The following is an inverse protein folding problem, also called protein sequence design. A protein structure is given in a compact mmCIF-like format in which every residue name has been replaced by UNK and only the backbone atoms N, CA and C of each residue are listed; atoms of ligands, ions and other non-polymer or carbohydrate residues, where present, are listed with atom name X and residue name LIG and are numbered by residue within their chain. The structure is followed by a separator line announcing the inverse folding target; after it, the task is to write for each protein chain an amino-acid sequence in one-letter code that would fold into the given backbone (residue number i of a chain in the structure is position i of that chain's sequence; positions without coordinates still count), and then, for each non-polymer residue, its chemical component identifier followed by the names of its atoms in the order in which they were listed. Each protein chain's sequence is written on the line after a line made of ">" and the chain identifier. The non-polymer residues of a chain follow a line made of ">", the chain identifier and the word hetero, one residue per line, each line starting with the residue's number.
data_IF_375805590346
#
_entry.id   IF_375805590346
#
_cell.length_a   1.000
_cell.length_b   1.000
_cell.length_c   1.000
_cell.angle_alpha   90.00
_cell.angle_beta   90.00
_cell.angle_gamma   90.00
#
_symmetry.space_group_name_H-M   'P 1'
#
loop_
_entity.id
_entity.type
_entity.pdbx_description
1 polymer ?
#
# COMPACT_ATOMS: atom_id res chain seq x y z
N UNK A 1 -14.74 -7.04 -25.40
CA UNK A 1 -13.24 -6.76 -24.81
C UNK A 1 -13.35 -6.34 -23.75
N UNK A 2 -12.43 -7.47 -22.64
CA UNK A 2 -12.36 -7.59 -21.49
C UNK A 2 -11.78 -6.22 -21.21
N UNK A 3 -12.14 -5.73 -20.21
CA UNK A 3 -11.72 -4.34 -19.91
C UNK A 3 -10.61 -4.52 -18.83
N UNK A 4 -9.10 -3.43 -18.87
CA UNK A 4 -7.84 -3.86 -18.05
C UNK A 4 -8.24 -3.58 -16.77
N UNK A 5 -7.49 -4.50 -16.04
CA UNK A 5 -7.97 -4.12 -14.28
C UNK A 5 -7.44 -3.21 -13.94
N UNK A 6 -8.38 -2.25 -13.03
CA UNK A 6 -7.82 -1.40 -12.64
C UNK A 6 -7.06 -1.32 -11.25
N UNK A 7 -6.04 -0.95 -10.86
CA UNK A 7 -5.37 -1.23 -9.41
C UNK A 7 -4.76 -0.28 -8.84
N UNK A 8 -5.09 0.46 -7.66
CA UNK A 8 -5.18 1.82 -6.99
C UNK A 8 -3.41 1.80 -6.25
N UNK A 9 -2.58 2.63 -6.43
CA UNK A 9 -1.26 2.05 -5.71
C UNK A 9 -1.42 2.96 -4.46
N UNK A 10 -1.16 2.27 -3.27
CA UNK A 10 -1.28 3.05 -2.14
C UNK A 10 0.30 3.06 -1.31
N UNK A 11 0.44 3.78 -0.70
CA UNK A 11 1.69 3.92 0.22
C UNK A 11 2.29 5.21 -0.03
N UNK A 12 3.15 5.57 1.02
CA UNK A 12 4.10 6.51 1.22
C UNK A 12 4.86 7.54 -0.04
N UNK A 13 5.05 6.67 -0.90
CA UNK A 13 5.58 6.97 -2.18
C UNK A 13 4.70 8.77 -2.36
N UNK A 14 4.38 9.12 -2.37
CA UNK A 14 3.15 10.41 -2.50
C UNK A 14 3.77 11.55 -1.96
N UNK A 15 4.91 11.39 -0.47
CA UNK A 15 5.08 12.44 0.42
C UNK A 15 7.14 12.25 -0.50
N UNK A 16 7.14 11.37 -1.66
CA UNK A 16 8.72 11.34 -2.12
C UNK A 16 8.77 12.83 -3.15
N UNK A 17 9.99 13.40 -3.15
CA UNK A 17 10.15 14.80 -3.65
C UNK A 17 10.16 14.68 -5.02
N UNK A 18 10.31 13.06 -5.91
CA UNK A 18 10.31 12.92 -7.05
C UNK A 18 9.11 11.71 -7.21
N UNK A 19 8.23 12.02 -6.30
CA UNK A 19 6.73 11.42 -6.92
C UNK A 19 6.18 11.44 -8.24
N UNK A 20 6.18 12.38 -8.57
CA UNK A 20 5.79 13.26 -10.28
C UNK A 20 6.43 11.90 -10.96
N UNK A 21 7.58 11.72 -10.80
CA UNK A 21 8.68 10.93 -11.87
C UNK A 21 8.79 9.45 -11.49
N UNK A 22 8.19 8.92 -10.33
CA UNK A 22 7.76 7.74 -9.92
C UNK A 22 6.60 7.19 -10.30
N UNK A 23 5.28 8.33 -10.18
CA UNK A 23 4.33 8.04 -10.78
C UNK A 23 3.88 7.61 -12.17
N UNK A 24 5.03 8.05 -13.29
CA UNK A 24 5.30 7.95 -14.27
C UNK A 24 5.65 6.54 -14.42
N UNK A 25 6.30 6.55 -13.70
CA UNK A 25 6.93 4.98 -14.17
C UNK A 25 6.27 4.05 -13.61
N UNK A 26 5.37 3.84 -12.45
CA UNK A 26 4.27 2.72 -12.02
C UNK A 26 3.53 2.56 -12.84
N UNK A 27 2.74 3.78 -13.82
CA UNK A 27 1.76 3.70 -14.77
C UNK A 27 2.20 3.14 -16.14
N UNK A 28 3.46 3.43 -16.52
CA UNK A 28 4.35 2.69 -17.51
C UNK A 28 4.29 0.95 -17.07
N UNK A 29 5.18 0.90 -15.83
CA UNK A 29 5.26 -0.69 -15.49
C UNK A 29 3.39 -1.73 -15.79
N UNK A 30 2.76 -0.75 -14.76
CA UNK A 30 0.96 -1.31 -15.04
C UNK A 30 0.64 -1.59 -16.56
N UNK A 31 0.91 -0.67 -17.31
CA UNK A 31 0.86 -0.69 -18.64
C UNK A 31 1.18 -1.88 -19.24
N UNK A 32 2.75 -1.81 -19.23
CA UNK A 32 3.43 -3.50 -19.62
C UNK A 32 2.68 -4.45 -19.27
N UNK A 33 2.01 -4.66 -17.79
CA UNK A 33 1.41 -5.93 -17.45
C UNK A 33 0.08 -5.84 -17.97
N UNK A 34 -0.75 -4.75 -18.92
CA UNK A 34 -1.98 -5.16 -19.04
C UNK A 34 -2.80 -4.22 -17.58
N UNK A 35 -2.40 -3.92 -16.85
CA UNK A 35 -3.23 -3.24 -15.87
C UNK A 35 -3.39 -1.63 -16.19
N UNK A 36 -3.60 -0.91 -15.19
CA UNK A 36 -4.39 0.60 -15.26
C UNK A 36 -4.22 0.66 -13.94
N UNK A 37 -2.96 1.55 -13.87
CA UNK A 37 -2.67 2.44 -12.72
C UNK A 37 -3.86 3.42 -12.22
N UNK A 38 -3.84 3.48 -11.11
CA UNK A 38 -4.55 4.73 -10.32
C UNK A 38 -3.97 5.00 -8.99
N UNK A 39 -3.40 5.85 -9.16
CA UNK A 39 -2.59 6.94 -8.45
C UNK A 39 -3.10 8.06 -7.51
N UNK A 40 -2.78 7.97 -6.53
CA UNK A 40 -2.91 9.18 -5.20
C UNK A 40 -2.13 10.47 -6.26
N UNK A 41 -3.11 11.62 -6.13
CA UNK A 41 -2.55 12.84 -6.81
C UNK A 41 -2.58 12.97 -8.50
N UNK A 42 -3.42 12.11 -9.05
CA UNK A 42 -3.34 12.01 -10.57
C UNK A 42 -4.49 13.08 -10.61
N UNK A 43 -5.52 13.35 -9.70
CA UNK A 43 -6.06 14.85 -10.04
C UNK A 43 -5.72 15.82 -9.25
N UNK A 44 -5.82 16.93 -9.76
CA UNK A 44 -5.34 18.25 -9.43
C UNK A 44 -6.51 18.67 -7.91
N UNK A 45 -6.58 18.74 -6.55
CA UNK A 45 -7.33 19.03 -5.59
C UNK A 45 -6.85 20.54 -5.43
N UNK A 46 -8.23 21.21 -5.43
CA UNK A 46 -7.83 22.52 -4.55
C UNK A 46 -9.42 22.70 -3.43
N UNK A 47 -8.89 23.92 -3.22
CA UNK A 47 -9.92 24.34 -2.03
C UNK A 47 -9.63 25.29 -1.24
N UNK A 48 -10.13 26.47 -0.53
CA UNK A 48 -10.31 27.76 0.10
C UNK A 48 -9.55 27.25 1.21
N UNK A 49 -9.40 25.89 2.01
CA UNK A 49 -8.53 25.71 3.32
C UNK A 49 -7.75 24.93 3.25
N UNK A 50 -6.82 24.66 4.02
CA UNK A 50 -6.37 23.11 4.46
C UNK A 50 -7.09 22.01 4.65
N UNK A 51 -8.33 22.76 5.05
CA UNK A 51 -9.52 21.53 5.90
C UNK A 51 -9.91 20.98 4.42
N UNK A 52 -10.59 22.08 3.87
CA UNK A 52 -11.47 21.55 2.50
C UNK A 52 -10.34 20.86 1.33
N UNK A 53 -9.14 21.39 1.16
CA UNK A 53 -8.19 20.04 0.66
C UNK A 53 -7.89 18.91 1.01
N UNK A 54 -7.37 18.83 2.25
CA UNK A 54 -7.22 17.63 3.24
C UNK A 54 -8.45 16.51 2.54
N UNK A 55 -9.66 17.20 3.17
CA UNK A 55 -11.28 16.75 2.78
C UNK A 55 -11.54 16.14 1.30
N UNK A 56 -11.24 17.20 0.45
CA UNK A 56 -11.28 16.56 -1.25
C UNK A 56 -9.91 15.79 -0.94
N UNK A 57 -8.88 15.45 -0.99
CA UNK A 57 -8.02 14.66 -1.68
C UNK A 57 -8.91 13.25 -0.71
N UNK A 58 -8.92 12.92 0.88
CA UNK A 58 -9.62 11.76 1.12
C UNK A 58 -10.58 11.71 0.10
N UNK A 59 -11.18 12.10 -0.30
CA UNK A 59 -12.90 12.03 -0.94
C UNK A 59 -12.48 11.57 -2.28
N UNK A 60 -11.67 11.75 -2.89
CA UNK A 60 -11.14 11.41 -4.04
C UNK A 60 -10.34 10.01 -4.28
N UNK A 61 -9.32 9.87 -3.36
CA UNK A 61 -8.97 8.17 -2.71
C UNK A 61 -9.81 7.53 -2.78
N UNK A 62 -10.90 7.43 -2.14
CA UNK A 62 -11.81 6.39 -1.57
C UNK A 62 -12.46 6.02 -2.55
N UNK A 63 -12.94 7.22 -3.63
CA UNK A 63 -13.59 6.65 -5.47
C UNK A 63 -12.58 6.59 -5.85
N UNK A 64 -11.42 6.98 -5.86
CA UNK A 64 -10.11 5.80 -6.54
C UNK A 64 -9.94 4.51 -6.30
N UNK A 65 -10.40 3.74 -5.05
CA UNK A 65 -9.98 2.96 -4.27
C UNK A 65 -11.63 1.82 -4.73
N UNK A 66 -12.54 2.79 -5.04
CA UNK A 66 -13.81 2.45 -4.74
C UNK A 66 -13.82 1.42 -6.64
N UNK A 67 -13.43 2.51 -7.40
CA UNK A 67 -13.23 2.34 -9.31
C UNK A 67 -12.43 1.19 -9.13
N UNK A 68 -11.51 0.92 -8.30
CA UNK A 68 -10.36 -0.33 -8.80
C UNK A 68 -10.44 -1.71 -8.40
N UNK A 69 -10.05 -2.91 -9.37
CA UNK A 69 -10.38 -4.27 -8.78
C UNK A 69 -9.61 -4.78 -7.97
N UNK A 70 -8.17 -3.68 -7.96
CA UNK A 70 -7.21 -4.66 -7.08
C UNK A 70 -6.79 -3.48 -5.98
N UNK A 71 -5.86 -3.06 -5.48
CA UNK A 71 -4.99 -2.67 -4.19
C UNK A 71 -3.43 -3.13 -4.27
N UNK A 72 -2.75 -2.50 -4.63
CA UNK A 72 -1.32 -2.63 -4.28
C UNK A 72 -0.73 -1.80 -3.01
N UNK A 73 0.34 -2.27 -2.18
CA UNK A 73 -0.11 -1.44 -1.26
C UNK A 73 1.39 -1.11 -0.67
N UNK A 74 2.43 -0.41 -0.38
CA UNK A 74 3.93 0.17 -0.33
C UNK A 74 3.78 -0.20 1.27
N UNK A 75 4.25 -1.16 1.98
CA UNK A 75 4.20 -1.25 3.36
C UNK A 75 5.66 -1.34 3.71
N UNK A 76 6.57 -0.74 3.12
CA UNK A 76 7.80 -0.44 4.03
C UNK A 76 7.64 0.61 5.06
N UNK A 77 8.61 0.81 6.03
CA UNK A 77 8.83 1.79 7.41
C UNK A 77 8.98 2.99 7.28
N UNK A 78 7.74 3.80 7.74
CA UNK A 78 7.69 4.87 7.13
C UNK A 78 7.89 6.00 8.85
N UNK A 79 8.58 6.45 8.58
CA UNK A 79 8.74 7.63 10.46
C UNK A 79 8.74 6.73 11.79
N UNK A 80 9.12 5.58 11.15
CA UNK A 80 9.59 4.35 12.60
C UNK A 80 9.34 2.87 12.02
N UNK A 81 9.05 1.87 12.56
CA UNK A 81 8.85 0.75 12.46
C UNK A 81 7.96 0.09 11.64
N UNK A 82 6.65 1.02 11.41
CA UNK A 82 5.22 0.63 11.22
C UNK A 82 5.06 1.29 9.76
N UNK A 83 4.12 0.99 8.87
CA UNK A 83 3.90 1.52 7.38
C UNK A 83 3.32 2.57 7.76
N UNK A 84 3.24 3.34 7.02
CA UNK A 84 2.40 4.96 7.01
C UNK A 84 1.04 4.22 6.80
N UNK A 85 0.34 5.02 8.00
CA UNK A 85 -0.99 4.84 8.64
C UNK A 85 -2.41 4.74 7.71
N UNK A 86 -2.30 5.90 6.78
CA UNK A 86 -2.87 6.14 5.38
C UNK A 86 -3.43 5.06 4.70
N UNK A 87 -1.81 4.55 4.44
CA UNK A 87 -1.58 2.97 3.58
C UNK A 87 -2.40 2.25 4.15
N UNK A 88 -2.75 2.07 5.69
CA UNK A 88 -3.16 0.96 6.10
C UNK A 88 -4.49 1.30 6.42
N UNK A 89 -5.35 2.30 6.47
CA UNK A 89 -6.46 2.32 6.44
C UNK A 89 -7.28 2.42 5.23
N UNK A 90 -6.29 2.84 4.04
CA UNK A 90 -6.84 2.38 2.70
C UNK A 90 -6.76 0.39 2.34
N UNK A 91 -5.32 -0.56 2.70
CA UNK A 91 -5.75 -1.62 3.11
C UNK A 91 -7.11 -2.09 3.77
N UNK A 92 -6.79 -1.78 4.89
CA UNK A 92 -8.24 -2.03 5.62
C UNK A 92 -9.57 -1.79 5.23
N UNK A 93 -10.13 -0.54 4.50
CA UNK A 93 -10.61 -0.15 3.33
C UNK A 93 -10.99 -1.13 1.81
N UNK A 94 -9.92 -1.54 1.20
CA UNK A 94 -10.18 -1.73 0.30
C UNK A 94 -10.93 -3.85 0.56
N UNK A 95 -10.11 -3.95 1.88
CA UNK A 95 -10.39 -5.31 2.24
C UNK A 95 -11.95 -5.41 2.70
N UNK A 96 -12.27 -4.73 3.31
CA UNK A 96 -13.36 -4.13 3.43
C UNK A 96 -14.50 -4.43 2.29
N UNK A 97 -14.15 -3.85 1.63
CA UNK A 97 -14.58 -4.13 -0.11
C UNK A 97 -14.70 -5.02 -0.62
N UNK A 98 -14.42 -6.21 -0.10
CA UNK A 98 -13.75 -7.61 -0.74
C UNK A 98 -12.71 -7.42 -1.66
N UNK A 99 -11.66 -6.22 -2.06
CA UNK A 99 -10.55 -6.61 -2.84
C UNK A 99 -9.40 -7.23 -2.57
N UNK A 100 -9.06 -7.64 -3.53
CA UNK A 100 -7.56 -8.30 -3.45
C UNK A 100 -6.73 -7.21 -3.26
N UNK A 101 -5.96 -7.73 -2.22
CA UNK A 101 -4.69 -6.96 -1.50
C UNK A 101 -3.48 -7.40 -1.93
N UNK A 102 -2.33 -6.91 -2.20
CA UNK A 102 -0.94 -7.10 -2.11
C UNK A 102 0.03 -6.15 -1.57
N UNK A 103 0.21 -6.64 -0.27
CA UNK A 103 1.74 -5.47 0.02
C UNK A 103 3.08 -5.95 -0.73
N UNK A 104 3.85 -4.75 -0.65
CA UNK A 104 5.29 -4.93 -1.08
C UNK A 104 6.47 -4.01 0.16
N UNK A 105 7.69 -4.25 -0.46
CA UNK A 105 8.58 -3.68 0.44
C UNK A 105 8.52 -3.90 1.71
N UNK A 106 8.05 -4.90 1.88
CA UNK A 106 7.92 -6.14 3.45
C UNK A 106 9.27 -5.86 4.00
N UNK A 107 9.84 -5.42 5.09
CA UNK A 107 10.98 -5.51 5.61
C UNK A 107 11.40 -7.40 5.34
N UNK A 108 12.55 -7.80 5.25
CA UNK A 108 13.26 -9.02 5.43
C UNK A 108 12.98 -9.83 6.99
N UNK A 109 12.89 -8.83 8.20
CA UNK A 109 13.07 -9.51 9.16
C UNK A 109 11.42 -9.49 9.57
N UNK A 110 11.21 -10.51 10.79
CA UNK A 110 10.08 -9.86 11.76
C UNK A 110 10.12 -8.95 12.59
N UNK A 111 8.53 -8.87 13.11
CA UNK A 111 8.71 -7.04 13.47
C UNK A 111 9.56 -7.40 14.84
N UNK A 112 9.05 -8.54 15.39
CA UNK A 112 10.18 -8.71 17.17
C UNK A 112 12.00 -7.97 16.73
N UNK A 113 12.50 -8.86 15.65
CA UNK A 113 13.86 -8.11 15.34
C UNK A 113 13.90 -7.08 14.55
N UNK A 114 12.72 -5.99 13.93
CA UNK A 114 12.75 -4.82 13.71
C UNK A 114 12.77 -3.65 14.53
N UNK A 115 12.13 -3.69 16.01
CA UNK A 115 12.12 -2.81 16.69
C UNK A 115 13.06 -2.67 18.15
N UNK A 116 13.93 -1.77 18.12
CA UNK A 116 14.32 -1.91 19.14
C UNK A 116 13.82 -2.60 20.72
N UNK A 117 14.86 -3.32 21.11
CA UNK A 117 13.84 -3.94 22.71
C UNK A 117 14.61 -3.06 23.34
N UNK A 118 14.32 -2.60 25.13
CA UNK A 118 14.98 -2.40 26.42
C UNK A 118 14.68 -3.45 27.29
N UNK A 119 13.96 -4.44 27.14
CA UNK A 119 14.42 -5.75 27.42
C UNK A 119 13.09 -6.57 26.88
N UNK A 120 13.30 -7.77 26.77
CA UNK A 120 13.21 -9.17 25.76
C UNK A 120 11.69 -8.96 25.60
N UNK A 121 11.04 -9.01 24.38
CA UNK A 121 9.94 -8.38 23.86
C UNK A 121 9.19 -6.79 24.23
N UNK A 122 10.19 -6.23 24.44
CA UNK A 122 9.42 -5.16 24.76
C UNK A 122 10.10 -3.50 24.12
N UNK A 123 8.97 -2.91 23.71
CA UNK A 123 10.15 -1.57 22.99
C UNK A 123 10.19 -0.71 24.47
N UNK A 124 10.91 0.64 23.49
CA UNK A 124 11.30 1.57 24.73
C UNK A 124 10.41 2.25 25.17
N UNK A 125 8.94 2.54 24.93
CA UNK A 125 7.64 2.45 25.60
C UNK A 125 7.03 1.84 26.22
N UNK A 126 7.72 1.02 26.44
CA UNK A 126 7.02 -0.30 27.50
C UNK A 126 5.96 -1.04 27.17
N UNK A 127 5.52 -1.10 25.76
CA UNK A 127 4.94 -1.68 24.87
C UNK A 127 5.61 -3.04 24.54
N UNK A 128 4.48 -4.26 24.52
CA UNK A 128 5.16 -5.43 23.69
C UNK A 128 5.24 -5.46 22.72
N UNK A 129 5.73 -6.18 22.06
CA UNK A 129 6.05 -6.25 20.50
C UNK A 129 5.49 -7.47 20.33
N UNK A 130 5.02 -7.61 19.17
CA UNK A 130 4.29 -9.07 18.31
C UNK A 130 5.26 -9.80 18.25
N UNK A 131 5.41 -11.04 18.61
CA UNK A 131 6.65 -12.25 18.05
C UNK A 131 5.69 -13.52 17.49
N UNK A 132 5.57 -13.19 16.11
CA UNK A 132 4.53 -14.30 15.73
C UNK A 132 5.22 -14.79 14.09
N UNK A 133 6.66 -14.22 13.90
CA UNK A 133 7.69 -14.43 13.14
C UNK A 133 6.90 -13.13 11.66
N UNK A 134 6.38 -12.62 11.78
CA UNK A 134 5.63 -11.83 10.79
C UNK A 134 6.14 -10.31 10.70
N UNK A 135 6.62 -10.40 9.60
CA UNK A 135 7.37 -8.78 8.92
C UNK A 135 6.66 -7.48 9.57
N UNK A 136 5.37 -7.69 9.67
CA UNK A 136 4.28 -6.61 9.88
C UNK A 136 3.61 -7.06 10.87
N UNK A 137 2.37 -6.18 11.75
CA UNK A 137 0.98 -6.66 12.22
C UNK A 137 0.67 -7.37 11.99
N UNK A 138 -0.08 -7.96 12.79
CA UNK A 138 -0.55 -9.53 12.33
C UNK A 138 -1.79 -9.36 11.77
N UNK A 139 -2.61 -8.30 12.18
CA UNK A 139 -3.87 -8.13 11.64
C UNK A 139 -3.48 -7.94 9.38
N UNK A 140 -2.54 -6.55 9.44
CA UNK A 140 -2.12 -6.40 7.95
C UNK A 140 -1.68 -7.76 7.75
N UNK A 141 -0.84 -8.53 8.10
CA UNK A 141 -0.08 -9.67 7.35
C UNK A 141 -0.97 -10.58 6.96
N UNK A 142 -2.07 -10.67 7.69
CA UNK A 142 -3.19 -11.66 7.50
C UNK A 142 -4.14 -11.28 6.48
N UNK A 143 -4.36 -9.80 6.32
CA UNK A 143 -5.31 -8.94 5.23
C UNK A 143 -4.79 -9.08 3.75
N UNK A 144 -3.79 -9.29 4.06
CA UNK A 144 -2.82 -8.63 2.40
C UNK A 144 -2.13 -10.07 1.77
N UNK A 145 -1.65 -10.32 0.20
CA UNK A 145 -0.68 -11.19 0.06
C UNK A 145 0.64 -10.26 0.40
N UNK A 146 1.48 -10.65 1.15
CA UNK A 146 2.86 -10.60 1.25
C UNK A 146 4.02 -10.76 -0.08
N UNK A 147 4.12 -9.61 -0.91
CA UNK A 147 4.92 -10.27 -1.95
C UNK A 147 6.72 -9.83 -1.34
N UNK A 148 7.73 -10.98 -1.08
CA UNK A 148 9.01 -10.32 -0.89
C UNK A 148 9.18 -9.79 -2.22
N UNK A 149 9.57 -7.93 -2.01
CA UNK A 149 10.30 -7.30 -2.87
C UNK A 149 9.55 -6.51 -3.23
N UNK A 150 9.97 -5.44 -4.63
CA UNK A 150 9.99 -4.38 -4.38
C UNK A 150 8.89 -4.34 -5.07
N UNK A 151 7.61 -3.08 -6.24
CA UNK A 151 6.53 -2.90 -6.87
C UNK A 151 6.82 -3.69 -8.13
N UNK A 152 7.89 -3.70 -8.55
CA UNK A 152 7.54 -4.79 -9.90
C UNK A 152 7.18 -6.20 -9.31
N UNK A 153 8.36 -6.91 -8.77
CA UNK A 153 7.61 -7.95 -8.36
C UNK A 153 6.35 -8.02 -7.71
N UNK A 154 5.56 -6.90 -6.90
CA UNK A 154 4.16 -7.02 -6.40
C UNK A 154 3.09 -7.10 -7.88
N UNK A 155 3.44 -6.01 -8.88
CA UNK A 155 2.29 -5.82 -9.70
C UNK A 155 2.47 -7.21 -10.93
N UNK A 156 3.98 -7.77 -10.86
CA UNK A 156 3.75 -9.41 -11.75
C UNK A 156 3.49 -10.49 -10.65
N UNK A 157 3.13 -10.02 -9.70
CA UNK A 157 2.47 -11.40 -9.06
C UNK A 157 0.69 -11.25 -8.90
N UNK A 158 0.34 -9.85 -9.53
CA UNK A 158 -1.49 -9.18 -9.17
C UNK A 158 -1.33 -9.72 -11.09
N UNK A 159 -0.68 -9.29 -12.18
CA UNK A 159 -1.17 -9.73 -13.19
C UNK A 159 -0.73 -11.46 -13.65
N UNK A 160 0.00 -12.21 -12.71
CA UNK A 160 -0.50 -13.23 -12.88
C UNK A 160 -1.78 -13.53 -12.25
N UNK A 161 -1.67 -13.54 -11.19
CA UNK A 161 -3.19 -13.79 -10.37
C UNK A 161 -4.76 -13.53 -10.91
N UNK A 162 -4.44 -12.56 -11.35
CA UNK A 162 -5.60 -11.82 -12.64
C UNK A 162 -5.96 -12.60 -13.84
N UNK A 163 -4.07 -13.30 -14.49
CA UNK A 163 -4.54 -13.81 -15.53
C UNK A 163 -5.03 -15.37 -15.20
N UNK A 164 -4.74 -16.05 -14.18
CA UNK A 164 -4.74 -17.51 -13.98
C UNK A 164 -6.72 -17.29 -13.69
N UNK A 165 -7.36 -16.25 -13.77
CA UNK A 165 -8.87 -16.59 -13.18
C UNK A 165 -9.29 -15.91 -14.57
N UNK A 166 -9.17 -15.79 -15.79
CA UNK A 166 -9.59 -15.52 -17.16
C UNK A 166 -10.15 -16.83 -17.80
#
# INVERSE_FOLDING_TARGET
>A
MTSQPRIYMAGPDVFQRDYAQRKLLIKQWCAELGLVALCPGDDEVTGESKAAVSRAIFDVNMALIESADYLAANVCNFRGHEPDSGTVFEIGYAVGRGKKVWCYNTPGNDLLAQVPQVEPGYCRDGMLIEDFGLPRNLMLAHACELVHGNLRACLEAVARWHAERR
#
